data_IF_059217781766
#
_entry.id   IF_059217781766
#
_cell.length_a   1.000
_cell.length_b   1.000
_cell.length_c   1.000
_cell.angle_alpha   90.00
_cell.angle_beta   90.00
_cell.angle_gamma   90.00
#
_symmetry.space_group_name_H-M   'P 1'
#
loop_
_entity.id
_entity.type
_entity.pdbx_description
1 polymer ?
2 non-polymer ?
3 water ?
#
# COMPACT_ATOMS: atom_id res chain seq x y z
N UNK A 1 -21.08 -18.42 10.98
CA UNK A 1 -20.33 -17.47 10.16
C UNK A 1 -18.89 -17.90 10.04
N UNK A 2 -18.28 -17.69 8.86
CA UNK A 2 -16.87 -18.01 8.64
C UNK A 2 -16.00 -16.73 8.70
N UNK A 3 -14.97 -16.76 9.55
CA UNK A 3 -14.11 -15.63 9.79
C UNK A 3 -12.70 -16.05 9.36
N UNK A 4 -12.07 -15.27 8.48
CA UNK A 4 -10.71 -15.48 8.02
C UNK A 4 -9.79 -14.44 8.61
N UNK A 5 -8.72 -14.84 9.28
CA UNK A 5 -7.74 -13.95 9.72
C UNK A 5 -6.61 -14.09 8.71
N UNK A 6 -6.32 -13.07 7.91
CA UNK A 6 -5.44 -13.12 6.77
C UNK A 6 -4.32 -12.16 7.01
N UNK A 7 -3.09 -12.64 7.08
CA UNK A 7 -1.99 -11.80 7.49
C UNK A 7 -0.69 -11.86 6.72
N UNK A 8 0.12 -10.83 6.81
CA UNK A 8 1.49 -10.90 6.37
C UNK A 8 2.42 -10.62 7.57
N UNK A 9 3.50 -11.41 7.76
CA UNK A 9 4.48 -11.16 8.81
C UNK A 9 5.86 -11.51 8.30
N UNK A 10 6.84 -10.67 8.50
CA UNK A 10 8.24 -11.05 8.16
C UNK A 10 8.94 -11.56 9.38
N UNK A 11 8.77 -10.92 10.53
CA UNK A 11 9.54 -11.27 11.75
C UNK A 11 8.71 -11.83 12.88
N UNK A 12 7.47 -12.20 12.63
CA UNK A 12 6.60 -12.84 13.57
C UNK A 12 5.65 -11.98 14.43
N UNK A 13 5.81 -10.64 14.38
CA UNK A 13 5.00 -9.78 15.25
C UNK A 13 3.48 -9.83 14.87
N UNK A 14 3.23 -9.62 13.59
CA UNK A 14 1.86 -9.81 13.09
C UNK A 14 1.36 -11.25 13.21
N UNK A 15 2.27 -12.24 13.04
CA UNK A 15 1.85 -13.64 13.30
C UNK A 15 1.31 -13.87 14.72
N UNK A 16 2.03 -13.33 15.69
CA UNK A 16 1.59 -13.40 17.08
C UNK A 16 0.26 -12.69 17.30
N UNK A 17 0.14 -11.50 16.69
CA UNK A 17 -1.13 -10.77 16.78
C UNK A 17 -2.30 -11.53 16.09
N UNK A 18 -2.01 -12.16 14.96
CA UNK A 18 -3.03 -12.97 14.22
C UNK A 18 -3.58 -14.07 15.09
N UNK A 19 -2.65 -14.70 15.81
CA UNK A 19 -3.10 -15.79 16.66
C UNK A 19 -3.98 -15.32 17.78
N UNK A 20 -3.65 -14.14 18.32
CA UNK A 20 -4.51 -13.48 19.26
C UNK A 20 -5.89 -13.10 18.73
N UNK A 21 -5.90 -12.52 17.54
CA UNK A 21 -7.18 -12.17 16.90
C UNK A 21 -8.03 -13.42 16.79
N UNK A 22 -7.41 -14.51 16.33
CA UNK A 22 -8.14 -15.75 16.14
C UNK A 22 -8.66 -16.36 17.43
N UNK A 23 -7.84 -16.27 18.48
CA UNK A 23 -8.32 -16.72 19.79
C UNK A 23 -9.54 -15.99 20.26
N UNK A 24 -9.60 -14.67 20.05
CA UNK A 24 -10.74 -13.89 20.41
C UNK A 24 -11.99 -14.26 19.57
N UNK A 25 -11.80 -14.35 18.26
CA UNK A 25 -12.86 -14.79 17.35
C UNK A 25 -13.46 -16.14 17.72
N UNK A 26 -12.58 -17.06 18.16
CA UNK A 26 -13.02 -18.42 18.51
C UNK A 26 -13.86 -18.48 19.75
N UNK A 27 -13.88 -17.42 20.54
CA UNK A 27 -14.75 -17.35 21.71
C UNK A 27 -16.24 -17.23 21.31
N UNK A 28 -16.54 -16.86 20.07
CA UNK A 28 -17.92 -16.65 19.64
C UNK A 28 -18.52 -17.95 19.11
N UNK A 29 -19.52 -18.46 19.81
CA UNK A 29 -20.20 -19.67 19.36
C UNK A 29 -20.83 -19.43 18.01
N UNK A 30 -20.60 -20.34 17.09
CA UNK A 30 -21.13 -20.18 15.77
C UNK A 30 -20.10 -19.54 14.80
N UNK A 31 -18.94 -19.08 15.31
CA UNK A 31 -17.95 -18.51 14.41
C UNK A 31 -16.97 -19.62 14.10
N UNK A 32 -16.77 -19.85 12.83
CA UNK A 32 -15.76 -20.77 12.39
C UNK A 32 -14.56 -19.96 11.96
N UNK A 33 -13.42 -20.11 12.65
CA UNK A 33 -12.25 -19.26 12.42
C UNK A 33 -11.10 -19.95 11.78
N UNK A 34 -10.49 -19.31 10.78
CA UNK A 34 -9.42 -19.85 10.00
C UNK A 34 -8.30 -18.81 9.92
N UNK A 35 -7.05 -19.18 10.08
CA UNK A 35 -5.89 -18.30 9.91
C UNK A 35 -5.05 -18.65 8.72
N UNK A 36 -4.78 -17.71 7.79
CA UNK A 36 -3.92 -17.90 6.67
C UNK A 36 -3.03 -16.73 6.42
N UNK A 37 -1.92 -16.95 5.72
CA UNK A 37 -0.97 -15.92 5.41
C UNK A 37 -0.97 -15.65 3.94
N UNK A 38 -0.52 -14.46 3.54
CA UNK A 38 -0.29 -14.19 2.15
C UNK A 38 1.13 -14.69 1.79
N UNK A 39 1.34 -14.98 0.53
CA UNK A 39 2.67 -15.47 0.16
C UNK A 39 3.80 -14.50 0.37
N UNK A 40 4.97 -15.00 0.75
CA UNK A 40 6.16 -14.23 0.75
C UNK A 40 6.57 -14.01 -0.68
N UNK A 41 6.98 -12.80 -1.01
CA UNK A 41 7.44 -12.45 -2.36
C UNK A 41 8.97 -12.46 -2.46
N UNK A 42 9.69 -12.30 -1.37
CA UNK A 42 11.19 -12.32 -1.39
C UNK A 42 11.66 -13.75 -1.69
N UNK A 43 12.73 -13.90 -2.50
CA UNK A 43 13.47 -15.19 -2.58
C UNK A 43 13.77 -15.73 -1.19
N UNK A 44 13.54 -17.03 -0.96
CA UNK A 44 13.81 -17.61 0.37
C UNK A 44 15.23 -17.33 0.92
N UNK A 45 16.23 -17.40 0.07
CA UNK A 45 17.55 -17.11 0.55
C UNK A 45 17.69 -15.71 1.13
N UNK A 46 17.02 -14.73 0.51
CA UNK A 46 17.07 -13.34 0.96
C UNK A 46 16.27 -13.19 2.25
N UNK A 47 15.16 -13.91 2.34
CA UNK A 47 14.29 -13.86 3.49
C UNK A 47 15.08 -14.34 4.70
N UNK A 48 15.75 -15.49 4.51
CA UNK A 48 16.58 -16.14 5.53
C UNK A 48 17.76 -15.28 6.01
N UNK A 49 18.48 -14.72 5.06
CA UNK A 49 19.60 -13.81 5.36
C UNK A 49 19.12 -12.63 6.20
N UNK A 50 17.93 -12.11 5.87
CA UNK A 50 17.32 -11.00 6.60
C UNK A 50 16.77 -11.43 7.96
N UNK A 51 16.76 -12.71 8.28
CA UNK A 51 16.34 -13.17 9.59
C UNK A 51 14.83 -13.36 9.68
N UNK A 52 14.21 -13.57 8.54
CA UNK A 52 12.77 -13.68 8.50
C UNK A 52 12.36 -14.93 9.21
N UNK A 53 11.14 -14.92 9.73
CA UNK A 53 10.65 -16.01 10.48
C UNK A 53 9.77 -16.94 9.66
N UNK A 54 10.11 -18.23 9.64
CA UNK A 54 9.24 -19.30 9.11
C UNK A 54 7.95 -19.51 9.90
N UNK A 55 6.87 -19.83 9.19
CA UNK A 55 5.52 -19.92 9.77
C UNK A 55 4.66 -21.06 9.30
N UNK A 56 3.84 -21.57 10.21
CA UNK A 56 3.07 -22.75 9.89
C UNK A 56 1.79 -22.45 9.17
N UNK A 57 1.32 -21.19 9.17
CA UNK A 57 0.00 -21.00 8.63
C UNK A 57 -0.01 -21.41 7.15
N UNK A 58 -1.14 -21.94 6.73
CA UNK A 58 -1.38 -22.15 5.30
C UNK A 58 -1.44 -20.84 4.49
N UNK A 59 -0.98 -20.92 3.26
CA UNK A 59 -0.93 -19.81 2.33
C UNK A 59 -2.30 -19.68 1.67
N UNK A 60 -2.85 -18.46 1.75
CA UNK A 60 -4.12 -18.16 1.09
C UNK A 60 -3.96 -17.96 -0.39
N UNK A 61 -5.03 -18.25 -1.11
CA UNK A 61 -5.14 -17.81 -2.49
C UNK A 61 -6.11 -16.60 -2.48
N UNK A 62 -5.99 -15.76 -3.48
CA UNK A 62 -6.98 -14.65 -3.54
C UNK A 62 -8.40 -15.11 -3.65
N UNK A 63 -8.68 -16.17 -4.41
CA UNK A 63 -10.03 -16.64 -4.65
C UNK A 63 -10.76 -17.04 -3.44
N UNK A 64 -10.04 -17.62 -2.50
CA UNK A 64 -10.73 -18.20 -1.39
C UNK A 64 -11.30 -17.13 -0.44
N UNK A 65 -10.89 -15.86 -0.60
CA UNK A 65 -11.45 -14.78 0.26
C UNK A 65 -12.98 -14.67 0.13
N UNK A 66 -13.49 -15.12 -1.00
CA UNK A 66 -14.95 -15.14 -1.29
C UNK A 66 -15.74 -16.06 -0.36
N UNK A 67 -15.04 -17.05 0.26
CA UNK A 67 -15.71 -18.06 1.03
C UNK A 67 -15.95 -17.64 2.49
N UNK A 68 -15.60 -16.41 2.88
CA UNK A 68 -15.79 -16.01 4.25
C UNK A 68 -16.82 -14.90 4.43
N UNK A 69 -17.36 -14.79 5.62
CA UNK A 69 -18.27 -13.72 5.98
C UNK A 69 -17.61 -12.47 6.52
N UNK A 70 -16.41 -12.67 7.08
CA UNK A 70 -15.62 -11.59 7.67
C UNK A 70 -14.18 -11.91 7.41
N UNK A 71 -13.36 -10.87 7.15
CA UNK A 71 -11.94 -11.01 6.92
C UNK A 71 -11.24 -9.98 7.77
N UNK A 72 -10.32 -10.46 8.63
CA UNK A 72 -9.56 -9.50 9.47
C UNK A 72 -8.12 -9.55 8.98
N UNK A 73 -7.62 -8.44 8.41
CA UNK A 73 -6.36 -8.28 7.71
C UNK A 73 -5.28 -7.77 8.61
N UNK A 74 -4.15 -8.51 8.71
CA UNK A 74 -3.02 -8.03 9.42
C UNK A 74 -1.80 -7.74 8.57
N UNK A 75 -1.17 -6.60 8.80
CA UNK A 75 0.01 -6.18 8.07
C UNK A 75 0.92 -5.38 8.94
N UNK A 76 2.27 -5.61 8.81
CA UNK A 76 3.18 -4.59 9.38
C UNK A 76 3.04 -3.23 8.70
N UNK A 77 3.48 -2.18 9.38
CA UNK A 77 3.56 -0.82 8.86
C UNK A 77 4.83 -0.76 8.03
N UNK A 78 4.74 -0.40 6.75
CA UNK A 78 5.84 -0.15 5.90
C UNK A 78 5.77 1.31 5.38
N UNK A 79 6.41 2.24 6.06
CA UNK A 79 6.38 3.65 5.75
C UNK A 79 4.91 4.10 5.61
N UNK A 80 4.07 3.65 6.54
CA UNK A 80 2.68 4.14 6.65
C UNK A 80 1.75 3.57 5.65
N UNK A 81 2.15 2.48 4.98
CA UNK A 81 1.28 1.72 4.12
C UNK A 81 1.36 0.24 4.58
N UNK A 82 0.46 -0.59 4.02
CA UNK A 82 0.56 -2.04 4.16
C UNK A 82 1.86 -2.52 3.46
N UNK A 83 2.30 -3.78 3.75
CA UNK A 83 3.49 -4.28 3.15
C UNK A 83 3.32 -4.57 1.63
N UNK A 84 4.43 -4.51 0.92
CA UNK A 84 4.40 -4.90 -0.51
C UNK A 84 3.79 -6.29 -0.75
N UNK A 85 4.00 -7.25 0.18
CA UNK A 85 3.36 -8.56 0.08
C UNK A 85 1.85 -8.57 0.16
N UNK A 86 1.29 -7.78 1.10
CA UNK A 86 -0.13 -7.65 1.19
C UNK A 86 -0.72 -6.87 0.02
N UNK A 87 0.03 -5.88 -0.43
CA UNK A 87 -0.44 -5.03 -1.56
C UNK A 87 -0.47 -5.88 -2.84
N UNK A 88 0.55 -6.68 -3.04
CA UNK A 88 0.67 -7.52 -4.25
C UNK A 88 -0.45 -8.55 -4.23
N UNK A 89 -0.74 -9.08 -3.03
CA UNK A 89 -1.85 -10.07 -2.88
C UNK A 89 -3.21 -9.43 -3.17
N UNK A 90 -3.47 -8.28 -2.57
CA UNK A 90 -4.73 -7.58 -2.84
C UNK A 90 -4.86 -7.17 -4.29
N UNK A 91 -3.76 -6.84 -4.95
CA UNK A 91 -3.83 -6.50 -6.39
C UNK A 91 -4.24 -7.70 -7.22
N UNK A 92 -4.27 -8.90 -6.65
CA UNK A 92 -4.74 -10.09 -7.34
C UNK A 92 -6.23 -10.41 -7.10
N UNK A 93 -6.96 -9.46 -6.45
CA UNK A 93 -8.40 -9.58 -6.18
C UNK A 93 -9.33 -8.92 -7.20
N UNK A 94 -8.82 -8.58 -8.38
CA UNK A 94 -9.62 -7.98 -9.42
C UNK A 94 -10.80 -8.79 -9.87
N UNK A 95 -10.60 -10.11 -10.03
CA UNK A 95 -11.72 -10.99 -10.38
C UNK A 95 -12.80 -11.06 -9.34
N UNK A 96 -12.43 -11.04 -8.06
CA UNK A 96 -13.40 -10.94 -6.99
C UNK A 96 -14.12 -9.64 -7.00
N UNK A 97 -13.38 -8.55 -7.30
CA UNK A 97 -14.00 -7.22 -7.35
C UNK A 97 -15.12 -7.17 -8.41
N UNK A 98 -14.76 -7.69 -9.57
CA UNK A 98 -15.71 -7.66 -10.70
C UNK A 98 -16.97 -8.50 -10.48
N UNK A 99 -16.88 -9.55 -9.71
CA UNK A 99 -18.07 -10.35 -9.41
C UNK A 99 -18.81 -9.93 -8.16
N UNK A 100 -18.31 -8.93 -7.41
CA UNK A 100 -19.01 -8.57 -6.19
C UNK A 100 -18.69 -9.43 -5.02
N UNK A 101 -17.67 -10.29 -5.13
CA UNK A 101 -17.55 -11.37 -4.18
C UNK A 101 -17.36 -11.03 -2.73
N UNK A 102 -16.77 -9.86 -2.47
CA UNK A 102 -16.57 -9.45 -1.09
C UNK A 102 -17.53 -8.38 -0.63
N UNK A 103 -18.47 -7.98 -1.49
CA UNK A 103 -19.36 -6.89 -1.16
C UNK A 103 -20.18 -7.19 0.08
N UNK A 104 -20.25 -6.24 1.02
CA UNK A 104 -21.06 -6.32 2.21
C UNK A 104 -20.51 -7.19 3.34
N UNK A 105 -19.44 -7.89 3.04
CA UNK A 105 -18.75 -8.68 4.08
C UNK A 105 -18.04 -7.75 5.03
N UNK A 106 -17.81 -8.25 6.23
CA UNK A 106 -17.13 -7.45 7.27
C UNK A 106 -15.62 -7.50 7.11
N UNK A 107 -14.93 -6.41 7.35
CA UNK A 107 -13.52 -6.24 7.27
C UNK A 107 -13.00 -5.47 8.45
N UNK A 108 -11.80 -5.86 8.92
CA UNK A 108 -11.19 -5.16 10.02
C UNK A 108 -9.68 -5.33 9.85
N UNK A 109 -8.90 -4.46 10.45
CA UNK A 109 -7.45 -4.41 10.23
C UNK A 109 -6.64 -4.26 11.55
N UNK A 110 -5.50 -4.98 11.61
CA UNK A 110 -4.50 -4.85 12.71
C UNK A 110 -3.11 -4.68 12.15
N UNK A 111 -2.19 -4.11 12.96
CA UNK A 111 -0.90 -3.71 12.49
C UNK A 111 0.17 -3.92 13.53
N UNK A 112 1.39 -3.64 13.11
CA UNK A 112 2.54 -3.66 13.98
C UNK A 112 3.48 -2.59 13.43
N UNK A 113 4.30 -2.03 14.31
CA UNK A 113 5.22 -1.00 13.93
C UNK A 113 6.50 -1.16 14.74
N UNK A 114 7.60 -0.57 14.26
CA UNK A 114 8.88 -0.56 14.99
C UNK A 114 8.84 0.46 16.08
N UNK A 115 8.45 1.71 15.79
CA UNK A 115 8.43 2.73 16.82
C UNK A 115 7.16 3.61 16.86
N UNK A 116 6.06 3.22 16.21
CA UNK A 116 4.80 3.93 16.40
C UNK A 116 4.33 4.65 15.13
N UNK A 117 5.30 5.28 14.46
CA UNK A 117 5.00 6.24 13.45
C UNK A 117 4.51 5.54 12.22
N UNK A 118 3.34 5.95 11.77
CA UNK A 118 2.78 5.36 10.58
C UNK A 118 1.65 4.40 10.77
N UNK A 119 1.48 3.90 11.99
CA UNK A 119 0.50 2.85 12.16
C UNK A 119 -0.94 3.29 11.79
N UNK A 120 -1.27 4.51 12.09
CA UNK A 120 -2.62 4.98 11.75
C UNK A 120 -2.84 5.01 10.28
N UNK A 121 -1.85 5.48 9.57
CA UNK A 121 -1.94 5.53 8.11
C UNK A 121 -1.97 4.15 7.46
N UNK A 122 -1.25 3.19 8.06
CA UNK A 122 -1.31 1.82 7.52
C UNK A 122 -2.73 1.29 7.57
N UNK A 123 -3.37 1.49 8.72
CA UNK A 123 -4.71 0.92 8.90
C UNK A 123 -5.72 1.63 7.96
N UNK A 124 -5.71 2.93 7.98
CA UNK A 124 -6.70 3.65 7.15
C UNK A 124 -6.47 3.57 5.69
N UNK A 125 -5.21 3.43 5.27
CA UNK A 125 -4.93 3.19 3.82
C UNK A 125 -5.30 1.79 3.39
N UNK A 126 -5.36 0.82 4.30
CA UNK A 126 -5.84 -0.50 3.99
C UNK A 126 -7.39 -0.45 3.92
N UNK A 127 -8.07 0.28 4.84
CA UNK A 127 -9.50 0.50 4.70
C UNK A 127 -9.92 0.95 3.31
N UNK A 128 -9.12 1.80 2.68
CA UNK A 128 -9.47 2.29 1.33
C UNK A 128 -9.74 1.11 0.45
N UNK A 129 -8.80 0.18 0.34
CA UNK A 129 -8.99 -0.93 -0.55
C UNK A 129 -10.21 -1.77 -0.21
N UNK A 130 -10.42 -2.02 1.07
CA UNK A 130 -11.57 -2.77 1.56
C UNK A 130 -12.88 -2.10 1.06
N UNK A 131 -12.90 -0.78 1.08
CA UNK A 131 -14.07 -0.01 0.60
C UNK A 131 -14.28 -0.17 -0.86
N UNK A 132 -13.21 -0.24 -1.69
CA UNK A 132 -13.40 -0.53 -3.14
C UNK A 132 -14.09 -1.84 -3.36
N UNK A 133 -13.87 -2.84 -2.51
CA UNK A 133 -14.60 -4.09 -2.54
C UNK A 133 -15.99 -4.07 -1.85
N UNK A 134 -16.39 -2.92 -1.33
CA UNK A 134 -17.63 -2.78 -0.70
C UNK A 134 -17.79 -3.43 0.63
N UNK A 135 -16.65 -3.70 1.27
CA UNK A 135 -16.69 -4.30 2.61
C UNK A 135 -17.08 -3.30 3.66
N UNK A 136 -17.76 -3.79 4.71
CA UNK A 136 -18.15 -3.03 5.90
C UNK A 136 -17.00 -2.97 6.85
N UNK A 137 -16.51 -1.79 7.12
CA UNK A 137 -15.30 -1.55 7.89
C UNK A 137 -15.59 -1.47 9.35
N UNK A 138 -14.84 -2.27 10.14
CA UNK A 138 -15.00 -2.32 11.56
C UNK A 138 -13.77 -1.74 12.29
N UNK A 139 -13.82 -0.52 12.77
CA UNK A 139 -12.81 0.00 13.68
C UNK A 139 -13.09 -0.51 15.07
N UNK A 140 -12.05 -0.40 15.95
CA UNK A 140 -12.24 -0.84 17.33
C UNK A 140 -12.57 0.27 18.30
N UNK A 141 -12.43 1.56 17.96
CA UNK A 141 -12.80 2.60 18.86
C UNK A 141 -12.06 2.43 20.15
N UNK A 142 -12.71 2.81 21.25
CA UNK A 142 -12.15 2.59 22.56
C UNK A 142 -13.24 1.81 23.32
N UNK A 143 -13.18 0.50 23.22
CA UNK A 143 -14.23 -0.37 23.79
C UNK A 143 -14.27 -0.30 25.32
N UNK A 144 -15.44 -0.73 25.82
CA UNK A 144 -15.71 -0.76 27.26
C UNK A 144 -14.60 -1.60 27.92
N UNK A 145 -14.02 -1.10 28.99
CA UNK A 145 -12.80 -1.77 29.57
C UNK A 145 -13.11 -3.20 29.98
N UNK A 146 -14.36 -3.50 30.35
CA UNK A 146 -14.62 -4.82 30.87
C UNK A 146 -14.63 -5.87 29.77
N UNK A 147 -14.58 -5.44 28.51
CA UNK A 147 -14.57 -6.42 27.43
C UNK A 147 -13.16 -6.93 27.10
N UNK A 148 -12.16 -6.33 27.74
CA UNK A 148 -10.74 -6.76 27.53
C UNK A 148 -10.40 -7.75 28.61
N UNK A 149 -9.70 -8.81 28.21
CA UNK A 149 -9.36 -9.88 29.21
C UNK A 149 -8.18 -9.52 30.11
N UNK A 150 -7.57 -8.36 29.85
CA UNK A 150 -6.50 -7.85 30.71
C UNK A 150 -7.01 -6.47 31.12
N UNK A 151 -6.88 -6.08 32.40
CA UNK A 151 -7.35 -4.71 32.77
C UNK A 151 -6.29 -3.67 32.31
N UNK A 152 -6.72 -2.57 31.67
CA UNK A 152 -5.76 -1.66 30.98
C UNK A 152 -5.35 -0.57 31.94
N UNK A 156 -1.94 3.29 21.56
CA UNK A 156 -3.14 2.70 20.96
C UNK A 156 -3.88 3.56 19.92
N UNK A 157 -4.72 2.87 19.15
CA UNK A 157 -5.53 3.55 18.24
C UNK A 157 -6.89 2.92 18.22
N UNK A 158 -7.82 3.77 17.80
CA UNK A 158 -9.17 3.33 17.57
C UNK A 158 -9.38 2.64 16.23
N UNK A 159 -8.36 2.63 15.37
CA UNK A 159 -8.58 2.12 14.04
C UNK A 159 -8.42 0.61 13.96
N UNK A 160 -7.62 0.00 14.84
CA UNK A 160 -7.38 -1.41 14.86
C UNK A 160 -6.25 -1.70 15.86
N UNK A 161 -6.13 -2.95 16.21
CA UNK A 161 -5.09 -3.32 17.19
C UNK A 161 -3.71 -3.14 16.62
N UNK A 162 -2.75 -2.75 17.47
CA UNK A 162 -1.39 -2.55 17.06
C UNK A 162 -0.41 -3.10 18.11
N UNK A 163 0.83 -3.24 17.68
CA UNK A 163 1.90 -3.69 18.63
C UNK A 163 3.16 -2.99 18.22
N UNK A 164 4.02 -2.75 19.19
CA UNK A 164 5.33 -2.15 18.95
C UNK A 164 6.40 -3.27 18.97
N UNK A 165 7.21 -3.30 17.91
CA UNK A 165 8.32 -4.27 17.75
C UNK A 165 9.65 -3.78 18.17
N UNK A 166 9.71 -2.51 18.50
CA UNK A 166 10.94 -1.76 18.80
C UNK A 166 11.78 -1.49 17.59
N UNK A 167 12.71 -0.57 17.82
CA UNK A 167 13.63 -0.11 16.78
C UNK A 167 14.39 -1.30 16.20
N UNK A 168 14.75 -2.27 17.05
CA UNK A 168 15.57 -3.44 16.63
C UNK A 168 14.75 -4.66 16.31
N UNK A 169 13.44 -4.54 16.42
CA UNK A 169 12.57 -5.64 16.16
C UNK A 169 12.49 -6.67 17.26
N UNK A 170 13.13 -6.41 18.40
CA UNK A 170 13.24 -7.49 19.36
C UNK A 170 12.08 -7.54 20.35
N UNK A 171 11.25 -6.49 20.42
CA UNK A 171 10.16 -6.51 21.35
C UNK A 171 9.08 -7.47 20.86
N UNK A 172 8.39 -8.16 21.79
CA UNK A 172 7.30 -9.06 21.53
C UNK A 172 6.01 -8.41 22.04
N UNK A 173 4.87 -8.80 21.48
CA UNK A 173 3.65 -8.06 21.89
C UNK A 173 3.32 -8.32 23.36
N UNK A 174 2.96 -7.25 24.11
CA UNK A 174 2.61 -7.35 25.49
C UNK A 174 1.24 -8.01 25.66
N UNK A 175 0.91 -8.48 26.84
CA UNK A 175 -0.39 -8.97 27.14
C UNK A 175 -1.45 -7.85 27.02
N UNK A 176 -1.11 -6.61 27.25
CA UNK A 176 -2.08 -5.51 27.03
C UNK A 176 -2.41 -5.45 25.51
N UNK A 177 -1.37 -5.41 24.70
CA UNK A 177 -1.59 -5.33 23.24
C UNK A 177 -2.34 -6.53 22.75
N UNK A 178 -1.95 -7.72 23.22
CA UNK A 178 -2.60 -8.90 22.74
C UNK A 178 -4.10 -8.98 23.16
N UNK A 179 -4.45 -8.43 24.33
CA UNK A 179 -5.79 -8.39 24.82
C UNK A 179 -6.65 -7.57 23.88
N UNK A 180 -6.07 -6.50 23.35
CA UNK A 180 -6.82 -5.63 22.40
C UNK A 180 -7.04 -6.40 21.09
N UNK A 181 -6.01 -7.12 20.63
CA UNK A 181 -6.15 -8.00 19.44
C UNK A 181 -7.23 -9.06 19.65
N UNK A 182 -7.25 -9.69 20.83
CA UNK A 182 -8.25 -10.69 21.13
C UNK A 182 -9.65 -10.08 21.12
N UNK A 183 -9.77 -8.91 21.73
CA UNK A 183 -11.04 -8.14 21.66
C UNK A 183 -11.48 -7.93 20.22
N UNK A 184 -10.58 -7.45 19.39
CA UNK A 184 -10.93 -7.18 17.97
C UNK A 184 -11.48 -8.41 17.30
N UNK A 185 -10.86 -9.58 17.50
CA UNK A 185 -11.37 -10.75 16.86
C UNK A 185 -12.72 -11.13 17.43
N UNK A 186 -12.92 -11.02 18.75
CA UNK A 186 -14.18 -11.44 19.36
C UNK A 186 -15.34 -10.51 18.87
N UNK A 187 -15.03 -9.23 18.85
CA UNK A 187 -16.01 -8.21 18.44
C UNK A 187 -16.37 -8.44 16.96
N UNK A 188 -15.41 -8.59 16.07
CA UNK A 188 -15.72 -8.81 14.65
C UNK A 188 -16.47 -10.10 14.45
N UNK A 189 -16.08 -11.18 15.13
CA UNK A 189 -16.75 -12.43 14.97
C UNK A 189 -18.18 -12.39 15.46
N UNK A 190 -18.41 -11.67 16.55
CA UNK A 190 -19.71 -11.45 17.09
C UNK A 190 -20.61 -10.80 16.04
N UNK A 191 -20.10 -9.77 15.36
CA UNK A 191 -20.88 -9.07 14.34
C UNK A 191 -21.15 -10.02 13.22
N UNK A 192 -20.16 -10.87 12.88
CA UNK A 192 -20.33 -11.77 11.74
C UNK A 192 -21.48 -12.73 12.03
N UNK A 193 -21.55 -13.25 13.23
CA UNK A 193 -22.63 -14.20 13.58
C UNK A 193 -23.97 -13.47 13.64
N UNK A 194 -24.00 -12.23 14.14
CA UNK A 194 -25.26 -11.47 14.17
C UNK A 194 -25.81 -11.31 12.77
N UNK A 195 -24.95 -11.05 11.79
CA UNK A 195 -25.37 -10.83 10.42
C UNK A 195 -25.61 -12.08 9.63
N UNK A 196 -24.91 -13.17 9.91
CA UNK A 196 -24.92 -14.35 8.99
C UNK A 196 -25.36 -15.66 9.63
N UNK A 197 -25.63 -15.65 10.90
CA UNK A 197 -25.83 -16.86 11.64
C UNK A 197 -24.55 -17.64 11.86
N UNK B 1 20.20 20.88 -11.30
CA UNK B 1 19.45 19.94 -10.40
C UNK B 1 19.04 18.70 -11.18
N UNK B 2 19.06 17.54 -10.54
CA UNK B 2 18.73 16.28 -11.15
C UNK B 2 17.34 15.87 -10.77
N UNK B 3 16.57 15.50 -11.79
CA UNK B 3 15.15 15.07 -11.65
C UNK B 3 14.96 13.68 -12.17
N UNK B 4 14.42 12.79 -11.32
CA UNK B 4 14.07 11.47 -11.74
C UNK B 4 12.59 11.35 -11.87
N UNK B 5 12.08 10.84 -13.01
CA UNK B 5 10.73 10.41 -13.13
C UNK B 5 10.79 8.93 -12.98
N UNK B 6 10.16 8.42 -11.93
CA UNK B 6 10.16 7.02 -11.53
C UNK B 6 8.77 6.46 -11.56
N UNK B 7 8.54 5.39 -12.32
CA UNK B 7 7.21 4.89 -12.50
C UNK B 7 7.00 3.43 -12.55
N UNK B 8 5.77 3.02 -12.29
CA UNK B 8 5.25 1.68 -12.53
C UNK B 8 4.07 1.77 -13.49
N UNK B 9 4.08 0.98 -14.57
CA UNK B 9 2.96 0.86 -15.51
C UNK B 9 2.75 -0.58 -15.88
N UNK B 10 1.49 -1.05 -15.90
CA UNK B 10 1.21 -2.40 -16.45
C UNK B 10 0.66 -2.36 -17.84
N UNK B 11 -0.24 -1.41 -18.11
CA UNK B 11 -0.92 -1.31 -19.41
C UNK B 11 -0.56 -0.06 -20.24
N UNK B 12 0.44 0.66 -19.83
CA UNK B 12 1.02 1.78 -20.56
C UNK B 12 0.52 3.20 -20.25
N UNK B 13 -0.50 3.32 -19.39
CA UNK B 13 -1.04 4.62 -19.12
C UNK B 13 -0.07 5.52 -18.33
N UNK B 14 0.49 4.96 -17.25
CA UNK B 14 1.49 5.68 -16.52
C UNK B 14 2.75 5.90 -17.36
N UNK B 15 3.14 4.89 -18.16
CA UNK B 15 4.25 5.06 -19.12
C UNK B 15 4.10 6.29 -19.98
N UNK B 16 2.93 6.44 -20.59
CA UNK B 16 2.63 7.63 -21.40
C UNK B 16 2.68 8.96 -20.60
N UNK B 17 2.08 8.94 -19.42
CA UNK B 17 2.18 10.10 -18.54
C UNK B 17 3.63 10.44 -18.16
N UNK B 18 4.44 9.40 -17.84
CA UNK B 18 5.81 9.67 -17.43
C UNK B 18 6.59 10.45 -18.51
N UNK B 19 6.38 10.03 -19.78
CA UNK B 19 7.06 10.75 -20.86
C UNK B 19 6.68 12.25 -20.87
N UNK B 20 5.40 12.54 -20.61
CA UNK B 20 4.92 13.88 -20.56
C UNK B 20 5.53 14.63 -19.39
N UNK B 21 5.53 14.00 -18.21
CA UNK B 21 6.20 14.63 -17.05
C UNK B 21 7.62 15.04 -17.35
N UNK B 22 8.36 14.11 -17.98
CA UNK B 22 9.77 14.32 -18.28
C UNK B 22 9.94 15.44 -19.33
N UNK B 23 9.03 15.50 -20.34
CA UNK B 23 9.06 16.66 -21.30
C UNK B 23 8.92 17.98 -20.61
N UNK B 24 8.04 18.04 -19.60
CA UNK B 24 7.84 19.24 -18.86
C UNK B 24 9.06 19.61 -18.05
N UNK B 25 9.62 18.67 -17.32
CA UNK B 25 10.82 18.88 -16.55
C UNK B 25 11.96 19.39 -17.42
N UNK B 26 12.07 18.84 -18.63
CA UNK B 26 13.17 19.21 -19.56
C UNK B 26 13.08 20.59 -20.12
N UNK B 27 11.95 21.25 -19.96
CA UNK B 27 11.83 22.65 -20.35
C UNK B 27 12.63 23.57 -19.43
N UNK B 28 13.03 23.09 -18.24
CA UNK B 28 13.69 23.93 -17.24
C UNK B 28 15.20 23.88 -17.49
N UNK B 29 15.77 25.03 -17.88
CA UNK B 29 17.21 25.15 -18.17
C UNK B 29 18.10 24.40 -17.24
N UNK B 30 18.04 24.68 -15.95
CA UNK B 30 18.95 24.02 -14.98
C UNK B 30 18.74 22.52 -14.68
N UNK B 31 17.74 21.91 -15.32
CA UNK B 31 17.30 20.57 -14.90
C UNK B 31 17.81 19.45 -15.77
N UNK B 32 18.36 18.42 -15.14
CA UNK B 32 18.78 17.22 -15.82
C UNK B 32 17.76 16.14 -15.54
N UNK B 33 17.08 15.64 -16.58
CA UNK B 33 15.97 14.69 -16.38
C UNK B 33 16.24 13.28 -16.85
N UNK B 34 15.85 12.30 -16.03
CA UNK B 34 16.00 10.90 -16.26
C UNK B 34 14.70 10.17 -15.96
N UNK B 35 14.29 9.24 -16.82
CA UNK B 35 13.13 8.43 -16.63
C UNK B 35 13.52 6.99 -16.40
N UNK B 36 13.07 6.37 -15.33
CA UNK B 36 13.26 4.92 -15.08
C UNK B 36 12.00 4.28 -14.47
N UNK B 37 11.87 2.99 -14.59
CA UNK B 37 10.78 2.22 -14.06
C UNK B 37 11.18 1.37 -12.89
N UNK B 38 10.23 1.03 -12.02
CA UNK B 38 10.49 0.01 -11.01
C UNK B 38 10.32 -1.39 -11.65
N UNK B 39 10.99 -2.39 -11.12
CA UNK B 39 10.84 -3.73 -11.70
C UNK B 39 9.45 -4.26 -11.72
N UNK B 40 9.09 -5.02 -12.76
CA UNK B 40 7.92 -5.79 -12.75
C UNK B 40 8.17 -6.99 -11.83
N UNK B 41 7.23 -7.24 -10.93
CA UNK B 41 7.38 -8.34 -9.99
C UNK B 41 6.64 -9.59 -10.44
N UNK B 42 5.71 -9.45 -11.37
CA UNK B 42 5.00 -10.58 -11.86
C UNK B 42 5.93 -11.38 -12.80
N UNK B 43 5.89 -12.68 -12.70
CA UNK B 43 6.55 -13.53 -13.70
C UNK B 43 6.07 -13.10 -15.08
N UNK B 44 6.98 -12.95 -16.06
CA UNK B 44 6.54 -12.60 -17.42
C UNK B 44 5.37 -13.37 -17.97
N UNK B 45 5.31 -14.66 -17.71
CA UNK B 45 4.15 -15.38 -18.23
C UNK B 45 2.83 -14.91 -17.59
N UNK B 46 2.84 -14.48 -16.32
CA UNK B 46 1.65 -13.99 -15.64
C UNK B 46 1.30 -12.57 -16.17
N UNK B 47 2.34 -11.81 -16.53
CA UNK B 47 2.15 -10.46 -17.04
C UNK B 47 1.47 -10.51 -18.35
N UNK B 48 1.99 -11.41 -19.20
CA UNK B 48 1.45 -11.64 -20.53
C UNK B 48 0.00 -12.17 -20.50
N UNK B 49 -0.30 -13.12 -19.61
CA UNK B 49 -1.66 -13.68 -19.48
C UNK B 49 -2.66 -12.55 -19.19
N UNK B 50 -2.25 -11.64 -18.31
CA UNK B 50 -3.03 -10.46 -17.93
C UNK B 50 -3.10 -9.37 -18.99
N UNK B 51 -2.40 -9.53 -20.10
CA UNK B 51 -2.50 -8.60 -21.20
C UNK B 51 -1.56 -7.39 -21.01
N UNK B 52 -0.54 -7.52 -20.18
CA UNK B 52 0.35 -6.37 -19.90
C UNK B 52 1.09 -5.84 -21.06
N UNK B 53 1.53 -4.60 -21.00
CA UNK B 53 2.36 -3.99 -22.02
C UNK B 53 3.78 -3.94 -21.58
N UNK B 54 4.65 -4.70 -22.28
CA UNK B 54 6.02 -4.79 -21.80
C UNK B 54 6.75 -3.43 -21.70
N UNK B 55 7.34 -3.15 -20.53
CA UNK B 55 8.02 -1.89 -20.28
C UNK B 55 9.48 -2.06 -20.61
N UNK B 56 10.03 -1.09 -21.34
CA UNK B 56 11.43 -1.05 -21.71
C UNK B 56 12.34 0.04 -21.13
N UNK B 57 11.83 0.99 -20.31
CA UNK B 57 12.70 1.99 -19.72
C UNK B 57 13.75 1.29 -18.87
N UNK B 58 14.89 1.96 -18.63
CA UNK B 58 15.82 1.35 -17.71
C UNK B 58 15.17 1.13 -16.34
N UNK B 59 15.55 0.06 -15.68
CA UNK B 59 15.11 -0.27 -14.33
C UNK B 59 15.92 0.44 -13.29
N UNK B 60 15.24 1.14 -12.40
CA UNK B 60 15.88 1.72 -11.26
C UNK B 60 16.25 0.72 -10.16
N UNK B 61 17.31 1.04 -9.44
CA UNK B 61 17.53 0.37 -8.15
C UNK B 61 16.98 1.29 -7.05
N UNK B 62 16.68 0.71 -5.90
CA UNK B 62 16.14 1.53 -4.80
C UNK B 62 17.15 2.50 -4.35
N UNK B 63 18.43 2.13 -4.37
CA UNK B 63 19.41 3.02 -3.81
C UNK B 63 19.79 4.20 -4.64
N UNK B 64 19.59 4.16 -5.98
CA UNK B 64 19.99 5.26 -6.82
C UNK B 64 19.12 6.50 -6.67
N UNK B 65 17.97 6.34 -5.95
CA UNK B 65 17.07 7.45 -5.72
C UNK B 65 17.80 8.58 -5.01
N UNK B 66 18.85 8.20 -4.23
CA UNK B 66 19.65 9.16 -3.51
C UNK B 66 20.37 10.21 -4.39
N UNK B 67 20.58 9.87 -5.68
CA UNK B 67 21.32 10.73 -6.60
C UNK B 67 20.57 11.99 -7.10
N UNK B 68 19.28 12.06 -6.83
CA UNK B 68 18.43 13.05 -7.43
C UNK B 68 17.93 14.10 -6.43
N UNK B 69 17.64 15.29 -6.94
CA UNK B 69 17.21 16.45 -6.12
C UNK B 69 15.68 16.44 -6.02
N UNK B 70 15.05 15.79 -7.00
CA UNK B 70 13.59 15.65 -7.07
C UNK B 70 13.28 14.33 -7.74
N UNK B 71 12.25 13.66 -7.21
CA UNK B 71 11.76 12.40 -7.68
C UNK B 71 10.26 12.51 -7.86
N UNK B 72 9.82 12.21 -9.08
CA UNK B 72 8.38 12.33 -9.43
C UNK B 72 7.91 10.93 -9.69
N UNK B 73 7.05 10.41 -8.86
CA UNK B 73 6.64 9.07 -8.80
C UNK B 73 5.31 8.84 -9.50
N UNK B 74 5.26 7.90 -10.40
CA UNK B 74 4.02 7.53 -11.12
C UNK B 74 3.55 6.16 -10.75
N UNK B 75 2.29 5.99 -10.41
CA UNK B 75 1.70 4.69 -10.14
C UNK B 75 0.23 4.63 -10.58
N UNK B 76 -0.21 3.51 -11.13
CA UNK B 76 -1.67 3.32 -11.32
C UNK B 76 -2.38 3.28 -10.00
N UNK B 77 -3.65 3.67 -10.01
CA UNK B 77 -4.52 3.51 -8.87
C UNK B 77 -4.90 2.05 -8.75
N UNK B 78 -4.60 1.41 -7.61
CA UNK B 78 -4.90 0.05 -7.33
C UNK B 78 -5.76 0.01 -6.05
N UNK B 79 -7.07 0.04 -6.21
CA UNK B 79 -8.02 0.08 -5.05
C UNK B 79 -7.60 1.20 -4.09
N UNK B 80 -7.21 2.34 -4.62
CA UNK B 80 -6.94 3.51 -3.78
C UNK B 80 -5.60 3.47 -3.07
N UNK B 81 -4.70 2.57 -3.51
CA UNK B 81 -3.30 2.59 -3.08
C UNK B 81 -2.40 2.54 -4.33
N UNK B 82 -1.12 2.80 -4.10
CA UNK B 82 -0.10 2.49 -5.14
C UNK B 82 -0.11 1.00 -5.49
N UNK B 83 0.51 0.64 -6.62
CA UNK B 83 0.55 -0.76 -7.02
C UNK B 83 1.46 -1.57 -6.10
N UNK B 84 1.22 -2.86 -6.11
CA UNK B 84 2.13 -3.77 -5.37
C UNK B 84 3.56 -3.64 -5.80
N UNK B 85 3.79 -3.44 -7.07
CA UNK B 85 5.15 -3.25 -7.57
C UNK B 85 5.86 -2.03 -7.04
N UNK B 86 5.13 -0.91 -6.95
CA UNK B 86 5.72 0.30 -6.40
C UNK B 86 5.94 0.08 -4.89
N UNK B 87 4.99 -0.57 -4.26
CA UNK B 87 5.05 -0.80 -2.79
C UNK B 87 6.25 -1.72 -2.44
N UNK B 88 6.44 -2.74 -3.25
CA UNK B 88 7.59 -3.68 -3.05
C UNK B 88 8.88 -2.92 -3.24
N UNK B 89 8.98 -2.09 -4.27
CA UNK B 89 10.10 -1.26 -4.51
C UNK B 89 10.41 -0.29 -3.38
N UNK B 90 9.42 0.50 -2.94
CA UNK B 90 9.62 1.39 -1.83
C UNK B 90 9.98 0.68 -0.50
N UNK B 91 9.49 -0.54 -0.33
CA UNK B 91 9.84 -1.44 0.85
C UNK B 91 11.31 -1.79 0.77
N UNK B 92 11.98 -1.56 -0.36
CA UNK B 92 13.42 -1.86 -0.47
C UNK B 92 14.28 -0.63 -0.22
N UNK B 93 13.67 0.50 0.15
CA UNK B 93 14.41 1.75 0.38
C UNK B 93 14.75 1.94 1.84
N UNK B 94 14.52 0.92 2.66
CA UNK B 94 14.90 0.98 4.06
C UNK B 94 16.33 1.46 4.36
N UNK B 95 17.29 0.98 3.55
CA UNK B 95 18.65 1.40 3.74
C UNK B 95 19.00 2.84 3.54
N UNK B 96 18.22 3.53 2.66
CA UNK B 96 18.27 4.98 2.49
C UNK B 96 17.71 5.73 3.66
N UNK B 97 16.62 5.14 4.20
CA UNK B 97 15.80 5.76 5.23
C UNK B 97 16.70 5.91 6.37
N UNK B 98 17.33 4.78 6.64
CA UNK B 98 18.23 4.75 7.77
C UNK B 98 19.29 5.82 7.66
N UNK B 99 19.78 6.14 6.47
CA UNK B 99 20.85 7.16 6.34
C UNK B 99 20.45 8.62 6.07
N UNK B 100 19.15 8.93 5.90
CA UNK B 100 18.75 10.29 5.59
C UNK B 100 18.88 10.68 4.12
N UNK B 101 19.09 9.68 3.29
CA UNK B 101 19.51 9.97 1.93
C UNK B 101 18.50 10.77 1.06
N UNK B 102 17.23 10.60 1.35
CA UNK B 102 16.20 11.31 0.59
C UNK B 102 15.67 12.50 1.37
N UNK B 103 16.21 12.80 2.55
CA UNK B 103 15.68 13.85 3.39
C UNK B 103 15.82 15.20 2.72
N UNK B 104 14.73 15.95 2.67
CA UNK B 104 14.69 17.24 2.13
C UNK B 104 14.60 17.31 0.62
N UNK B 105 14.65 16.16 -0.04
CA UNK B 105 14.53 16.17 -1.49
C UNK B 105 13.06 16.31 -1.89
N UNK B 106 12.79 16.81 -3.08
CA UNK B 106 11.44 17.07 -3.52
C UNK B 106 10.84 15.80 -4.06
N UNK B 107 9.58 15.60 -3.71
CA UNK B 107 8.78 14.48 -4.21
C UNK B 107 7.44 14.94 -4.70
N UNK B 108 6.96 14.29 -5.77
CA UNK B 108 5.65 14.63 -6.35
C UNK B 108 5.13 13.36 -6.98
N UNK B 109 3.82 13.26 -7.13
CA UNK B 109 3.14 12.02 -7.50
C UNK B 109 2.10 12.23 -8.60
N UNK B 110 2.10 11.34 -9.59
CA UNK B 110 1.05 11.29 -10.62
C UNK B 110 0.42 9.91 -10.68
N UNK B 111 -0.82 9.79 -11.22
CA UNK B 111 -1.54 8.55 -11.22
C UNK B 111 -2.34 8.33 -12.50
N UNK B 112 -2.90 7.14 -12.58
CA UNK B 112 -3.83 6.81 -13.65
C UNK B 112 -4.86 5.92 -13.05
N UNK B 113 -6.09 6.00 -13.60
CA UNK B 113 -7.16 5.32 -13.02
C UNK B 113 -8.20 4.92 -14.05
N UNK B 114 -9.06 3.98 -13.74
CA UNK B 114 -10.32 3.80 -14.48
C UNK B 114 -11.34 4.86 -14.02
N UNK B 115 -12.62 4.55 -14.06
CA UNK B 115 -13.59 5.59 -13.81
C UNK B 115 -14.27 5.32 -12.49
N UNK B 116 -13.60 4.49 -11.71
CA UNK B 116 -14.15 4.04 -10.43
C UNK B 116 -13.82 4.89 -9.21
N UNK B 117 -12.92 5.86 -9.32
CA UNK B 117 -12.46 6.59 -8.16
C UNK B 117 -11.28 5.92 -7.50
N UNK B 118 -10.65 6.62 -6.57
CA UNK B 118 -9.50 6.10 -5.87
C UNK B 118 -8.21 6.85 -6.12
N UNK B 119 -8.16 7.69 -7.14
CA UNK B 119 -6.94 8.35 -7.54
C UNK B 119 -6.46 9.30 -6.45
N UNK B 120 -7.36 9.90 -5.70
CA UNK B 120 -6.93 10.85 -4.66
C UNK B 120 -6.23 10.09 -3.57
N UNK B 121 -6.87 9.01 -3.18
CA UNK B 121 -6.29 8.13 -2.12
C UNK B 121 -4.98 7.49 -2.53
N UNK B 122 -4.84 7.16 -3.81
CA UNK B 122 -3.54 6.60 -4.29
C UNK B 122 -2.43 7.62 -4.07
N UNK B 123 -2.70 8.86 -4.49
CA UNK B 123 -1.67 9.96 -4.41
C UNK B 123 -1.40 10.24 -2.96
N UNK B 124 -2.41 10.46 -2.11
CA UNK B 124 -2.11 10.88 -0.76
C UNK B 124 -1.49 9.75 0.06
N UNK B 125 -1.85 8.50 -0.23
CA UNK B 125 -1.23 7.34 0.49
C UNK B 125 0.20 7.12 0.07
N UNK B 126 0.60 7.60 -1.13
CA UNK B 126 1.95 7.54 -1.56
C UNK B 126 2.73 8.66 -0.88
N UNK B 127 2.13 9.86 -0.73
CA UNK B 127 2.76 10.89 0.06
C UNK B 127 3.24 10.39 1.41
N UNK B 128 2.40 9.60 2.06
CA UNK B 128 2.74 9.20 3.40
C UNK B 128 4.13 8.56 3.40
N UNK B 129 4.43 7.67 2.50
CA UNK B 129 5.74 6.98 2.47
C UNK B 129 6.89 7.95 2.20
N UNK B 130 6.62 8.86 1.30
CA UNK B 130 7.57 9.91 0.98
C UNK B 130 7.88 10.77 2.23
N UNK B 131 6.88 11.05 3.07
CA UNK B 131 7.12 11.80 4.29
C UNK B 131 8.02 11.01 5.28
N UNK B 132 7.88 9.68 5.34
CA UNK B 132 8.71 8.88 6.25
C UNK B 132 10.14 9.12 5.88
N UNK B 133 10.46 9.30 4.58
CA UNK B 133 11.82 9.64 4.13
C UNK B 133 12.20 11.09 4.26
N UNK B 134 11.29 11.91 4.81
CA UNK B 134 11.55 13.34 4.95
C UNK B 134 11.54 14.16 3.69
N UNK B 135 10.90 13.59 2.67
CA UNK B 135 10.85 14.34 1.40
C UNK B 135 9.81 15.47 1.48
N UNK B 136 10.09 16.54 0.74
CA UNK B 136 9.23 17.70 0.62
C UNK B 136 8.23 17.39 -0.48
N UNK B 137 6.94 17.52 -0.18
CA UNK B 137 5.89 17.03 -1.05
C UNK B 137 5.30 18.17 -1.83
N UNK B 138 5.25 17.96 -3.14
CA UNK B 138 4.78 18.98 -4.08
C UNK B 138 3.44 18.58 -4.74
N UNK B 139 2.32 19.14 -4.29
CA UNK B 139 1.04 19.00 -5.00
C UNK B 139 0.99 19.98 -6.13
N UNK B 140 0.07 19.76 -7.06
CA UNK B 140 -0.11 20.69 -8.17
C UNK B 140 -1.20 21.77 -8.01
N UNK B 141 -2.06 21.64 -7.01
CA UNK B 141 -3.05 22.67 -6.71
C UNK B 141 -3.96 22.87 -7.93
N UNK B 142 -4.40 24.10 -8.07
CA UNK B 142 -5.34 24.54 -9.10
C UNK B 142 -4.78 24.72 -10.50
N UNK B 143 -3.60 24.21 -10.78
CA UNK B 143 -3.22 23.96 -12.18
C UNK B 143 -4.26 22.94 -12.72
N UNK B 144 -4.61 21.97 -11.89
CA UNK B 144 -5.85 21.20 -12.03
C UNK B 144 -5.83 20.07 -11.02
N UNK B 155 -12.23 14.73 -13.88
CA UNK B 155 -10.95 14.02 -13.77
C UNK B 155 -10.01 14.50 -12.66
N UNK B 156 -9.82 15.82 -12.57
CA UNK B 156 -8.62 16.41 -11.90
C UNK B 156 -8.54 16.51 -10.39
N UNK B 157 -7.29 16.43 -9.92
CA UNK B 157 -7.06 16.62 -8.55
C UNK B 157 -5.93 17.66 -8.36
N UNK B 158 -6.07 18.40 -7.31
CA UNK B 158 -4.93 19.16 -6.90
C UNK B 158 -3.73 18.37 -6.34
N UNK B 159 -3.88 17.08 -6.18
CA UNK B 159 -2.80 16.34 -5.51
C UNK B 159 -1.68 15.99 -6.48
N UNK B 160 -2.03 15.80 -7.75
CA UNK B 160 -1.09 15.45 -8.77
C UNK B 160 -1.82 15.15 -10.05
N UNK B 161 -1.07 15.06 -11.16
CA UNK B 161 -1.73 14.82 -12.45
C UNK B 161 -2.36 13.44 -12.44
N UNK B 162 -3.44 13.27 -13.17
CA UNK B 162 -4.05 12.02 -13.35
C UNK B 162 -4.49 11.82 -14.80
N UNK B 163 -4.70 10.57 -15.15
CA UNK B 163 -5.39 10.21 -16.41
C UNK B 163 -6.48 9.26 -16.09
N UNK B 164 -7.63 9.43 -16.75
CA UNK B 164 -8.81 8.59 -16.54
C UNK B 164 -8.89 7.74 -17.79
N UNK B 165 -8.69 6.46 -17.63
CA UNK B 165 -8.33 5.52 -18.70
C UNK B 165 -9.47 4.59 -19.00
N UNK B 166 -10.60 4.89 -18.34
CA UNK B 166 -11.91 4.34 -18.58
C UNK B 166 -11.71 2.92 -18.93
N UNK B 167 -11.40 2.12 -17.90
CA UNK B 167 -10.80 0.79 -18.05
C UNK B 167 -11.47 -0.19 -19.04
N UNK B 168 -10.63 -0.85 -19.84
CA UNK B 168 -11.09 -1.86 -20.81
C UNK B 168 -11.54 -1.10 -22.04
N UNK B 169 -11.23 -1.59 -23.25
CA UNK B 169 -11.44 -0.81 -24.49
C UNK B 169 -11.11 0.61 -24.10
N UNK B 170 -9.83 0.80 -23.81
CA UNK B 170 -9.46 1.71 -22.75
C UNK B 170 -8.99 3.05 -23.27
N UNK B 171 -8.33 3.01 -24.41
CA UNK B 171 -7.50 4.11 -24.90
C UNK B 171 -6.85 4.99 -23.79
N UNK B 172 -6.67 6.26 -24.13
CA UNK B 172 -5.39 6.91 -23.96
C UNK B 172 -5.48 8.23 -23.26
N UNK B 173 -4.35 8.67 -22.68
CA UNK B 173 -4.49 9.97 -22.02
C UNK B 173 -4.90 11.07 -23.00
N UNK B 174 -5.76 12.00 -22.57
CA UNK B 174 -6.19 13.14 -23.30
C UNK B 174 -5.12 14.18 -23.44
N UNK B 175 -5.27 15.08 -24.41
CA UNK B 175 -4.30 16.14 -24.55
C UNK B 175 -4.23 17.07 -23.31
N UNK B 176 -5.39 17.33 -22.69
CA UNK B 176 -5.45 18.17 -21.49
C UNK B 176 -4.72 17.42 -20.32
N UNK B 177 -4.98 16.13 -20.22
CA UNK B 177 -4.28 15.37 -19.19
C UNK B 177 -2.78 15.41 -19.38
N UNK B 178 -2.31 15.22 -20.63
CA UNK B 178 -0.88 15.24 -20.86
C UNK B 178 -0.32 16.64 -20.58
N UNK B 179 -1.07 17.72 -20.84
CA UNK B 179 -0.62 19.06 -20.55
C UNK B 179 -0.41 19.30 -19.04
N UNK B 180 -1.32 18.72 -18.26
CA UNK B 180 -1.21 18.90 -16.80
C UNK B 180 0.01 18.10 -16.31
N UNK B 181 0.25 16.94 -16.88
CA UNK B 181 1.40 16.10 -16.54
C UNK B 181 2.72 16.89 -16.90
N UNK B 182 2.75 17.51 -18.09
CA UNK B 182 3.88 18.34 -18.42
C UNK B 182 4.09 19.49 -17.44
N UNK B 183 3.00 20.13 -17.06
CA UNK B 183 3.07 21.18 -16.07
C UNK B 183 3.73 20.68 -14.79
N UNK B 184 3.21 19.56 -14.29
CA UNK B 184 3.79 18.98 -13.03
C UNK B 184 5.25 18.77 -13.12
N UNK B 185 5.77 18.28 -14.25
CA UNK B 185 7.24 18.12 -14.35
C UNK B 185 7.96 19.46 -14.44
N UNK B 186 7.40 20.41 -15.17
CA UNK B 186 8.05 21.73 -15.34
C UNK B 186 8.13 22.41 -13.98
N UNK B 187 7.04 22.32 -13.22
CA UNK B 187 6.90 23.04 -11.93
C UNK B 187 7.83 22.41 -10.92
N UNK B 188 7.84 21.10 -10.83
CA UNK B 188 8.75 20.37 -9.88
C UNK B 188 10.23 20.66 -10.25
N UNK B 189 10.58 20.57 -11.53
CA UNK B 189 11.92 20.83 -11.95
C UNK B 189 12.34 22.24 -11.66
N UNK B 190 11.44 23.21 -11.82
CA UNK B 190 11.74 24.59 -11.50
C UNK B 190 12.06 24.75 -10.02
N UNK B 191 11.29 24.08 -9.18
CA UNK B 191 11.57 24.15 -7.73
C UNK B 191 12.89 23.50 -7.41
N UNK B 192 13.22 22.41 -8.07
CA UNK B 192 14.46 21.69 -7.84
C UNK B 192 15.68 22.59 -8.18
N UNK B 193 15.61 23.32 -9.28
CA UNK B 193 16.66 24.26 -9.63
C UNK B 193 16.71 25.43 -8.67
N UNK B 194 15.58 25.96 -8.23
CA UNK B 194 15.61 27.04 -7.25
C UNK B 194 16.33 26.59 -5.99
N UNK B 195 16.09 25.35 -5.57
CA UNK B 195 16.64 24.88 -4.32
C UNK B 195 18.04 24.41 -4.44
N UNK B 196 18.43 23.89 -5.60
CA UNK B 196 19.73 23.20 -5.71
C UNK B 196 20.65 23.72 -6.81
N UNK B 197 20.21 24.70 -7.57
CA UNK B 197 20.98 25.16 -8.74
C UNK B 197 20.91 24.21 -9.92
X LIG C 1 8.17 0.87 11.70
X LIG C 1 7.59 1.98 12.03
X LIG C 1 7.35 2.27 13.23
X LIG C 1 7.12 2.85 11.11
X LIG C 1 7.43 2.72 9.81
X LIG C 1 6.99 3.50 8.91
X LIG C 1 8.11 1.52 9.37
X LIG C 1 8.42 1.34 8.09
X LIG C 1 9.10 0.19 7.73
X LIG C 1 9.51 -0.01 6.43
X LIG C 1 10.08 -1.15 6.03
X LIG C 1 10.49 -1.35 4.59
X LIG C 1 10.46 -2.17 7.03
X LIG C 1 11.19 -3.44 6.60
X LIG C 1 10.11 -1.97 8.32
X LIG C 1 9.44 -0.82 8.70
X LIG C 1 9.05 -0.59 10.01
X LIG C 1 8.43 0.58 10.40
X LIG C 1 9.28 -1.58 11.08
X LIG C 1 8.15 -2.61 10.85
X LIG C 1 6.78 -2.07 10.96
X LIG C 1 8.33 -3.86 11.72
X LIG C 1 9.47 -4.60 11.12
X LIG C 1 7.10 -4.73 11.67
X LIG C 1 6.05 -4.22 12.46
X LIG C 1 7.30 -6.11 12.17
X LIG C 1 6.14 -6.93 12.05
X LIG C 1 6.40 -8.47 11.54
X LIG C 1 7.41 -9.09 12.59
X LIG C 1 5.13 -9.12 11.58
X LIG C 1 7.11 -8.41 10.24
X LIG D 1 -9.34 1.96 -11.51
X LIG D 1 -10.04 2.82 -10.73
X LIG D 1 -10.74 3.72 -11.25
X LIG D 1 -10.13 2.70 -9.40
X LIG D 1 -9.51 1.70 -8.76
X LIG D 1 -9.50 1.66 -7.54
X LIG D 1 -8.77 0.67 -9.49
X LIG D 1 -8.18 -0.37 -8.90
X LIG D 1 -7.58 -1.31 -9.66
X LIG D 1 -6.98 -2.40 -9.11
X LIG D 1 -6.32 -3.39 -9.83
X LIG D 1 -5.68 -4.55 -9.21
X LIG D 1 -6.09 -3.10 -11.23
X LIG D 1 -5.35 -4.09 -12.07
X LIG D 1 -6.68 -1.98 -11.81
X LIG D 1 -7.37 -1.01 -11.07
X LIG D 1 -7.98 0.05 -11.69
X LIG D 1 -8.70 0.93 -10.92
X LIG D 1 -7.75 0.34 -13.12
X LIG D 1 -6.35 1.06 -13.25
X LIG D 1 -6.04 2.22 -12.38
X LIG D 1 -6.13 1.75 -14.64
X LIG D 1 -6.45 0.70 -15.61
X LIG D 1 -4.81 2.50 -14.94
X LIG D 1 -5.06 3.34 -16.14
X LIG D 1 -3.70 1.52 -15.37
X LIG D 1 -2.46 2.26 -15.52
X LIG D 1 -1.25 1.52 -16.30
X LIG D 1 -1.75 1.33 -17.78
X LIG D 1 -0.13 2.46 -16.15
X LIG D 1 -1.13 0.18 -15.70
#
# INVERSE_FOLDING_TARGET
AKVLVLYYSMYGHIETMARAVAEGASKVDGAEVVVKRVPETMPPQLFEKAGGKTQTAPVATPQELADYDAIIFGTPTRFGNMSGQMRTFLDQTGGLWASGALYGKLASVFSSTGTGGGQEQTITSTWTTLAHHGMVIVPIGYAAQELFDVSQVRGGTPYGATTIAGGDGSRQPSQEELSIARYQGEYVAGLAVKLNG
AKVLVLYYSMYGHIETMARAVAEGASKVDGAEVVVKRVPETMPPQLFEKAGGKTQTAPVATPQELADYDAIIFGTPTRFGNMSGQMRTFLDQTGGLWASGALYGKLASVFSSTGTGGGQEQTITSTWTTLAHHGMVIVPIGYAAQELFDVSQVRGGTPYGATTIAGGDGSRQPSQEELSIARYQGEYVAGLAVKLNG
FMN N1 C2 O2 N3 C4 O4 C4A N5 C5A C6 C7 C7M C8 C8M C9 C9A N10 C10 C1' C2' O2' C3' O3' C4' O4' C5' O5' P O1P O2P O3P
FMN N1 C2 O2 N3 C4 O4 C4A N5 C5A C6 C7 C7M C8 C8M C9 C9A N10 C10 C1' C2' O2' C3' O3' C4' O4' C5' O5' P O1P O2P O3P
#
